data_IF_749816805953
#
_entry.id   IF_749816805953
#
_cell.length_a   1.000
_cell.length_b   1.000
_cell.length_c   1.000
_cell.angle_alpha   90.00
_cell.angle_beta   90.00
_cell.angle_gamma   90.00
#
_symmetry.space_group_name_H-M   'P 1'
#
loop_
_entity.id
_entity.type
_entity.pdbx_description
1 polymer ?
#
# COMPACT_ATOMS: atom_id res chain seq x y z
N UNK A 1 13.15 17.90 13.82
CA UNK A 1 12.95 16.91 13.25
C UNK A 1 11.53 17.30 12.79
N UNK A 2 11.60 17.87 11.27
CA UNK A 2 10.58 18.79 10.44
C UNK A 2 10.32 17.94 9.30
N UNK A 3 8.67 16.75 9.66
CA UNK A 3 8.67 16.39 8.75
C UNK A 3 8.22 17.64 7.62
N UNK A 4 7.78 17.72 6.12
CA UNK A 4 7.17 18.89 5.42
C UNK A 4 6.02 18.39 5.41
N UNK A 5 4.90 19.20 5.34
CA UNK A 5 3.90 20.48 5.00
C UNK A 5 2.63 19.37 3.69
N UNK A 6 1.51 19.50 4.88
CA UNK A 6 0.31 19.11 3.45
C UNK A 6 0.09 18.10 3.41
N UNK A 7 -1.15 17.68 4.46
CA UNK A 7 -2.39 16.71 3.39
C UNK A 7 -3.98 16.93 4.57
N UNK A 8 -4.08 18.44 4.55
CA UNK A 8 -5.55 18.21 4.83
C UNK A 8 -6.60 17.59 4.05
N UNK A 9 -7.42 17.20 4.29
CA UNK A 9 -9.05 16.88 3.76
C UNK A 9 -9.70 16.43 4.40
N UNK A 10 -11.01 17.25 4.12
CA UNK A 10 -12.58 17.16 4.97
C UNK A 10 -13.19 15.82 4.75
N UNK A 11 -12.03 14.51 4.48
CA UNK A 11 -12.52 12.92 4.21
C UNK A 11 -11.89 12.12 5.40
N UNK A 12 -13.12 11.56 6.24
CA UNK A 12 -12.39 10.56 6.88
C UNK A 12 -11.49 9.01 6.54
N UNK A 13 -11.31 9.02 4.94
CA UNK A 13 -10.96 8.36 4.31
C UNK A 13 -9.58 8.46 3.51
N UNK A 14 -8.86 7.83 4.27
CA UNK A 14 -6.95 8.13 3.75
C UNK A 14 -6.88 7.75 2.45
N UNK A 15 -5.83 8.14 1.72
CA UNK A 15 -5.66 8.57 0.44
C UNK A 15 -4.99 6.34 -0.27
N UNK A 16 -5.23 6.50 -1.66
CA UNK A 16 -5.45 4.90 -1.94
C UNK A 16 -3.75 4.42 -1.80
N UNK A 17 -2.93 5.12 -1.92
CA UNK A 17 -1.53 4.98 -1.67
C UNK A 17 -1.38 4.16 0.00
N UNK A 18 -2.12 4.76 0.78
CA UNK A 18 -2.10 4.13 2.64
C UNK A 18 -2.85 3.03 2.38
N UNK A 19 -3.95 2.89 2.11
CA UNK A 19 -4.87 1.71 2.07
C UNK A 19 -3.62 0.94 1.12
N UNK A 20 -3.58 0.84 0.09
CA UNK A 20 -2.27 -0.06 -0.69
C UNK A 20 -1.20 -0.65 0.24
N UNK A 21 -0.41 0.28 0.84
CA UNK A 21 0.57 0.32 2.18
C UNK A 21 -0.29 -0.69 3.31
N UNK A 22 -0.93 -0.75 3.38
CA UNK A 22 -1.88 -1.34 4.40
C UNK A 22 -1.88 -2.86 4.41
N UNK A 23 -2.15 -3.27 2.68
CA UNK A 23 -2.26 -4.24 2.51
C UNK A 23 -0.99 -5.23 2.30
N UNK A 24 0.03 -4.20 1.76
CA UNK A 24 1.51 -4.78 1.38
C UNK A 24 1.73 -5.27 3.10
N UNK A 25 1.87 -4.23 4.45
CA UNK A 25 1.73 -4.53 5.43
C UNK A 25 1.37 -5.90 5.93
N UNK A 26 0.16 -6.22 5.81
CA UNK A 26 -0.84 -7.20 6.57
C UNK A 26 -0.32 -8.71 6.03
N UNK A 27 0.20 -8.51 4.29
CA UNK A 27 0.56 -9.71 3.51
C UNK A 27 1.97 -9.89 4.13
N UNK A 28 2.98 -9.08 4.05
CA UNK A 28 4.29 -8.86 4.76
C UNK A 28 4.56 -10.11 6.18
N UNK A 29 3.39 -9.35 7.18
CA UNK A 29 3.08 -10.39 8.26
C UNK A 29 2.44 -11.76 8.27
N UNK A 30 1.89 -11.84 7.16
CA UNK A 30 1.32 -13.37 7.07
C UNK A 30 2.34 -13.74 6.46
N UNK A 31 3.20 -13.36 5.98
CA UNK A 31 4.71 -14.00 5.39
C UNK A 31 5.40 -14.65 6.76
N UNK A 32 5.86 -13.71 7.47
CA UNK A 32 6.38 -13.74 8.61
C UNK A 32 5.77 -14.87 9.94
N UNK A 33 4.53 -14.78 9.71
CA UNK A 33 3.90 -15.77 10.83
C UNK A 33 2.87 -17.02 10.30
N UNK A 34 2.46 -17.03 8.92
CA UNK A 34 2.04 -17.95 8.37
C UNK A 34 2.03 -19.15 7.52
N UNK A 35 1.77 -20.10 7.83
CA UNK A 35 2.74 -21.54 7.33
C UNK A 35 1.78 -22.40 6.12
N UNK A 36 0.56 -21.53 5.62
CA UNK A 36 -0.20 -22.47 4.96
C UNK A 36 -0.01 -22.01 3.53
N UNK A 37 0.79 -22.88 2.72
CA UNK A 37 1.70 -22.41 1.52
C UNK A 37 0.63 -21.59 0.21
N UNK A 38 -0.48 -22.27 0.33
CA UNK A 38 -1.69 -21.24 -0.44
C UNK A 38 -1.57 -19.64 -0.19
N UNK A 39 -1.94 -19.55 0.83
CA UNK A 39 -2.11 -18.18 1.66
C UNK A 39 -1.05 -17.19 1.59
N UNK A 40 0.07 -17.96 1.93
CA UNK A 40 1.24 -17.32 1.63
C UNK A 40 1.84 -16.99 -0.02
N UNK A 41 1.29 -17.93 -0.66
CA UNK A 41 1.48 -17.63 -1.91
C UNK A 41 0.46 -16.24 -2.59
N UNK A 42 -0.50 -16.27 -2.02
CA UNK A 42 -1.59 -15.27 -1.89
C UNK A 42 -0.74 -14.16 -1.69
N UNK A 43 0.14 -13.85 -0.34
CA UNK A 43 0.29 -13.14 0.54
C UNK A 43 1.01 -12.02 -0.80
N UNK A 44 2.18 -12.93 -1.59
CA UNK A 44 3.29 -12.53 -2.38
C UNK A 44 2.74 -11.87 -3.55
N UNK A 45 1.29 -12.60 -4.33
CA UNK A 45 1.21 -12.09 -5.51
C UNK A 45 -0.02 -10.29 -4.57
N UNK A 46 -0.13 -10.36 -3.79
CA UNK A 46 -0.88 -9.05 -3.02
C UNK A 46 0.34 -7.97 -3.22
N UNK A 47 1.60 -8.42 -2.50
CA UNK A 47 2.26 -7.52 -2.41
C UNK A 47 3.17 -6.88 -3.70
N UNK A 48 3.54 -7.91 -4.63
CA UNK A 48 3.22 -7.50 -6.11
C UNK A 48 2.50 -6.46 -6.78
N UNK A 49 1.18 -6.95 -6.72
CA UNK A 49 0.59 -6.16 -7.24
C UNK A 49 -0.04 -4.85 -6.53
N UNK A 50 0.09 -4.46 -4.80
CA UNK A 50 -0.15 -3.48 -4.62
C UNK A 50 1.54 -2.69 -4.77
N UNK A 51 2.32 -3.04 -4.73
CA UNK A 51 3.49 -2.05 -5.28
C UNK A 51 3.32 -1.33 -6.70
N UNK A 52 2.93 -2.56 -7.56
CA UNK A 52 2.45 -1.91 -8.79
C UNK A 52 1.39 -0.71 -8.95
N UNK A 53 0.41 -0.44 -8.14
CA UNK A 53 -0.89 0.28 -7.78
C UNK A 53 0.01 1.49 -6.89
N UNK A 54 0.61 1.20 -6.10
CA UNK A 54 1.34 2.66 -5.61
C UNK A 54 2.24 3.03 -6.48
N UNK A 55 3.05 2.75 -7.65
CA UNK A 55 3.67 3.31 -8.45
C UNK A 55 3.07 3.86 -9.77
N UNK A 56 1.98 3.47 -10.17
CA UNK A 56 0.73 3.33 -10.95
C UNK A 56 0.34 4.71 -10.48
N UNK A 57 -0.32 4.92 -9.37
CA UNK A 57 -1.07 6.36 -8.52
C UNK A 57 -0.18 7.54 -8.27
N UNK A 58 1.62 7.22 -7.86
CA UNK A 58 2.30 7.73 -7.66
C UNK A 58 2.61 8.90 -9.04
N UNK A 59 2.48 7.90 -10.14
CA UNK A 59 2.50 8.38 -11.60
C UNK A 59 1.71 9.40 -12.31
N UNK A 60 0.59 8.56 -11.69
CA UNK A 60 -0.71 9.64 -12.15
C UNK A 60 -0.87 10.65 -11.57
N UNK A 61 -0.40 10.89 -9.98
CA UNK A 61 -0.39 11.90 -9.74
C UNK A 61 0.56 13.38 -9.95
N UNK A 62 1.59 12.45 -9.83
CA UNK A 62 2.63 13.16 -10.55
C UNK A 62 2.39 14.13 -12.02
N UNK A 63 1.65 13.53 -12.97
CA UNK A 63 0.67 14.04 -14.12
C UNK A 63 -0.51 14.46 -13.82
N UNK A 64 -1.09 14.52 -13.40
CA UNK A 64 -2.38 15.26 -13.15
C UNK A 64 -2.37 15.99 -11.79
N UNK A 65 -1.17 16.84 -11.15
CA UNK A 65 -1.23 17.89 -10.19
C UNK A 65 -1.14 19.35 -10.55
#
# INVERSE_FOLDING_TARGET
MTLPSSWSTTTKRPPPSDHHQAAIDNSEALLQCGRNATTRALAQSIITDQRQKIAALQNWLTRNR
#
